data_IF_883129622723
#
_entry.id   IF_883129622723
#
_cell.length_a   1.000
_cell.length_b   1.000
_cell.length_c   1.000
_cell.angle_alpha   90.00
_cell.angle_beta   90.00
_cell.angle_gamma   90.00
#
_symmetry.space_group_name_H-M   'P 1'
#
loop_
_entity.id
_entity.type
_entity.pdbx_description
1 polymer ?
#
# COMPACT_ATOMS: atom_id res chain seq x y z
N UNK A 1 9.66 -0.07 4.60
CA UNK A 1 8.62 0.84 3.85
C UNK A 1 9.26 0.77 2.30
N UNK A 2 8.28 0.39 0.93
CA UNK A 2 9.20 0.44 -0.35
C UNK A 2 8.96 2.04 -0.51
N UNK A 3 9.32 2.15 -1.76
CA UNK A 3 9.66 3.74 -2.33
C UNK A 3 7.98 3.98 -3.56
N UNK A 4 7.48 2.90 -3.68
CA UNK A 4 6.23 2.80 -4.31
C UNK A 4 5.09 3.39 -3.19
N UNK A 5 5.71 2.70 -1.44
CA UNK A 5 4.52 3.47 -0.79
C UNK A 5 4.86 4.77 -0.25
N UNK A 6 6.15 5.02 -0.36
CA UNK A 6 6.80 6.62 -0.37
C UNK A 6 6.06 7.47 -0.81
N UNK A 7 6.11 7.47 -2.41
CA UNK A 7 5.34 7.73 -3.41
C UNK A 7 4.19 8.56 -3.50
N UNK A 8 3.59 7.24 -3.20
CA UNK A 8 2.28 7.23 -2.89
C UNK A 8 1.44 8.04 -1.52
N UNK A 9 2.38 8.25 -0.43
CA UNK A 9 2.40 8.99 1.02
C UNK A 9 2.32 10.14 0.28
N UNK A 10 3.47 10.30 0.05
CA UNK A 10 4.13 11.97 -0.95
C UNK A 10 2.73 13.04 -1.92
N UNK A 11 2.38 11.59 -2.81
CA UNK A 11 1.22 12.21 -3.79
C UNK A 11 -0.06 12.40 -3.61
N UNK A 12 -0.56 11.42 -2.31
CA UNK A 12 -1.67 11.73 -0.77
C UNK A 12 -1.40 13.31 -0.55
N UNK A 13 -0.52 13.27 0.19
CA UNK A 13 -0.18 14.99 0.71
C UNK A 13 -0.16 15.84 -0.07
N UNK A 14 -0.06 15.75 -1.60
CA UNK A 14 0.53 16.83 -2.48
C UNK A 14 -1.09 17.10 -2.94
N UNK A 15 -1.71 16.18 -3.19
CA UNK A 15 -3.63 16.30 -3.12
C UNK A 15 -4.07 16.73 -1.97
N UNK A 16 -3.84 16.57 -1.03
CA UNK A 16 -4.60 17.58 0.56
C UNK A 16 -4.03 18.62 0.45
N UNK A 17 -2.68 18.77 0.09
CA UNK A 17 -2.25 20.35 0.01
C UNK A 17 -3.05 21.24 -1.31
N UNK A 18 -3.76 20.94 -2.13
CA UNK A 18 -4.14 21.22 -3.54
C UNK A 18 -5.59 21.91 -2.81
N UNK A 19 -5.95 20.65 -2.26
CA UNK A 19 -7.38 20.50 -2.16
C UNK A 19 -7.53 22.06 -1.04
N UNK A 20 -6.62 21.53 0.02
CA UNK A 20 -6.90 22.82 1.33
C UNK A 20 -6.09 24.02 1.21
N UNK A 21 -5.77 23.72 0.23
CA UNK A 21 -4.57 25.38 -0.66
C UNK A 21 -3.25 25.82 0.09
N UNK A 22 -3.06 24.38 0.75
CA UNK A 22 -2.14 24.90 1.57
C UNK A 22 -0.56 25.07 0.44
N UNK A 23 0.31 25.70 0.99
CA UNK A 23 1.63 25.74 0.59
C UNK A 23 2.58 24.70 1.54
N UNK A 24 4.15 24.59 0.95
CA UNK A 24 4.57 23.75 1.46
C UNK A 24 5.06 23.73 3.50
N UNK A 25 4.58 25.28 3.84
CA UNK A 25 5.15 26.07 5.32
C UNK A 25 3.74 25.44 6.12
N UNK A 26 2.62 25.73 5.22
CA UNK A 26 1.39 25.36 5.81
C UNK A 26 0.78 24.22 5.80
N UNK A 27 1.50 23.06 4.58
CA UNK A 27 1.21 21.67 5.18
C UNK A 27 2.01 21.39 6.35
N UNK A 28 3.29 22.05 6.53
CA UNK A 28 4.13 21.23 7.55
C UNK A 28 3.65 21.91 8.91
N UNK A 29 3.15 22.66 8.76
CA UNK A 29 2.80 22.98 10.28
C UNK A 29 1.51 22.62 10.52
N UNK A 30 0.74 22.05 9.88
CA UNK A 30 -0.13 20.69 9.79
C UNK A 30 0.05 19.59 10.12
N UNK A 31 0.78 19.01 9.75
CA UNK A 31 1.60 17.62 10.26
C UNK A 31 2.53 17.80 11.40
N UNK A 32 2.54 18.82 11.83
CA UNK A 32 3.60 19.26 13.00
C UNK A 32 4.81 18.81 12.63
N UNK A 33 5.45 19.39 11.66
CA UNK A 33 7.12 18.90 11.18
C UNK A 33 7.69 20.15 10.71
N UNK A 34 8.88 19.88 10.52
CA UNK A 34 9.86 21.48 10.13
C UNK A 34 9.75 21.60 8.15
N UNK A 35 9.39 22.93 8.14
CA UNK A 35 9.59 22.86 6.38
C UNK A 35 10.28 22.27 5.31
N UNK A 36 11.50 22.35 5.99
CA UNK A 36 12.99 21.69 5.59
C UNK A 36 12.87 20.53 5.62
N UNK A 37 12.38 19.42 6.52
CA UNK A 37 12.26 18.31 6.80
C UNK A 37 10.93 17.86 5.55
N UNK A 38 10.10 18.37 5.46
CA UNK A 38 8.82 18.21 4.21
C UNK A 38 9.20 18.70 2.99
N UNK A 39 10.24 19.47 2.64
CA UNK A 39 10.61 19.64 0.97
C UNK A 39 11.96 18.84 1.18
N UNK A 40 12.74 18.44 2.04
CA UNK A 40 13.63 16.99 1.64
C UNK A 40 13.18 15.89 1.59
N UNK A 41 11.69 15.41 1.98
CA UNK A 41 11.41 14.45 1.55
C UNK A 41 10.02 14.30 0.48
N UNK A 42 9.54 16.08 0.20
CA UNK A 42 9.32 15.74 -0.93
C UNK A 42 10.26 15.74 -2.53
N UNK A 43 11.12 16.58 -2.45
CA UNK A 43 12.47 15.77 -3.27
C UNK A 43 12.93 14.71 -3.44
N UNK A 44 12.69 13.80 -2.72
CA UNK A 44 13.05 12.70 -2.61
C UNK A 44 14.60 12.47 -2.15
N UNK A 45 15.28 14.01 -1.57
CA UNK A 45 16.57 13.90 -0.96
C UNK A 45 16.92 13.49 0.58
N UNK A 46 15.47 13.27 0.53
CA UNK A 46 15.37 12.03 2.21
C UNK A 46 14.50 11.33 2.31
N UNK A 47 14.84 10.04 2.67
CA UNK A 47 13.89 9.40 3.20
C UNK A 47 12.80 9.65 4.41
N UNK A 48 11.32 9.21 4.27
CA UNK A 48 10.34 9.61 5.48
C UNK A 48 11.14 8.82 7.03
N UNK A 49 11.26 9.24 7.64
CA UNK A 49 11.42 8.45 9.02
C UNK A 49 10.27 7.93 9.67
N UNK A 50 10.36 7.33 10.69
CA UNK A 50 9.02 6.26 11.72
C UNK A 50 8.25 7.71 12.67
N UNK A 51 9.18 8.57 12.64
CA UNK A 51 8.79 9.62 13.27
C UNK A 51 7.64 10.86 12.68
N UNK A 52 7.84 10.92 11.22
CA UNK A 52 7.33 11.75 10.60
C UNK A 52 6.32 11.15 9.86
N UNK A 53 6.03 9.57 9.57
CA UNK A 53 5.23 8.97 8.78
C UNK A 53 3.95 8.81 10.23
N UNK A 54 4.09 8.70 11.42
CA UNK A 54 3.69 8.80 12.56
C UNK A 54 2.49 9.77 12.53
N UNK A 55 3.04 11.48 12.06
CA UNK A 55 2.95 12.19 12.11
C UNK A 55 1.47 12.77 11.52
N UNK A 56 2.10 12.20 10.39
CA UNK A 56 1.20 12.31 8.49
C UNK A 56 -0.13 11.37 9.13
N UNK A 57 0.37 10.07 9.23
CA UNK A 57 -1.01 9.06 9.71
C UNK A 57 -1.72 9.09 10.70
N UNK A 58 -1.17 10.04 12.02
CA UNK A 58 -2.21 10.49 13.03
C UNK A 58 -2.80 12.04 12.06
N UNK A 59 -2.49 12.64 11.71
CA UNK A 59 -3.23 14.01 10.87
C UNK A 59 -4.25 13.61 9.54
N UNK A 60 -3.74 12.86 9.13
CA UNK A 60 -4.72 12.36 8.14
C UNK A 60 -4.71 10.98 8.15
N UNK A 61 -5.85 10.50 8.18
CA UNK A 61 -6.23 8.87 8.63
C UNK A 61 -6.55 8.26 6.50
N UNK A 62 -7.38 9.18 5.88
CA UNK A 62 -6.73 8.37 4.43
C UNK A 62 -5.23 7.74 4.11
N UNK A 63 -4.24 8.60 4.39
CA UNK A 63 -2.87 8.37 4.14
C UNK A 63 -2.68 6.92 5.14
N UNK A 64 -3.11 6.71 6.05
CA UNK A 64 -3.19 5.64 7.40
C UNK A 64 -3.71 4.28 6.44
N UNK A 65 -5.05 4.87 5.89
CA UNK A 65 -5.49 3.58 5.30
C UNK A 65 -5.21 2.87 4.01
N UNK A 66 -4.32 4.34 3.15
CA UNK A 66 -3.66 3.53 1.89
C UNK A 66 -2.50 2.73 2.39
N UNK A 67 -1.65 3.28 3.45
CA UNK A 67 -0.35 2.91 3.44
C UNK A 67 -1.05 0.66 4.41
N UNK A 68 -1.97 1.21 5.22
CA UNK A 68 -2.08 -0.20 5.72
C UNK A 68 -2.86 -0.94 4.80
N UNK A 69 -3.43 -0.76 3.16
CA UNK A 69 -3.37 -1.70 2.09
C UNK A 69 -2.25 -2.20 1.57
N UNK A 70 -1.17 -1.29 1.41
CA UNK A 70 -0.26 -1.67 0.60
C UNK A 70 0.51 -2.97 1.57
N UNK A 71 0.32 -2.55 3.11
CA UNK A 71 0.65 -3.59 3.89
C UNK A 71 0.15 -4.77 3.63
N UNK A 72 -1.13 -5.13 3.55
CA UNK A 72 -1.84 -5.80 3.18
C UNK A 72 -1.36 -6.79 1.96
N UNK A 73 -1.40 -5.89 1.10
CA UNK A 73 -1.06 -6.89 -0.46
C UNK A 73 0.37 -7.33 0.08
N UNK A 74 1.61 -7.10 0.50
CA UNK A 74 2.47 -7.85 1.35
C UNK A 74 1.98 -8.89 1.63
N UNK A 75 1.06 -9.20 2.42
CA UNK A 75 0.72 -10.64 3.16
C UNK A 75 0.13 -11.59 2.64
N UNK A 76 -0.63 -11.05 1.49
CA UNK A 76 -1.72 -11.98 0.61
C UNK A 76 -0.28 -12.97 -0.33
N UNK A 77 -0.43 -13.96 0.03
CA UNK A 77 0.50 -14.86 -1.11
C UNK A 77 -0.17 -14.95 -2.28
N UNK A 78 0.96 -15.20 -3.15
CA UNK A 78 0.62 -15.01 -4.57
C UNK A 78 -0.57 -15.72 -4.80
N UNK A 79 -1.78 -15.95 -5.18
CA UNK A 79 -3.13 -16.23 -5.57
C UNK A 79 -2.40 -17.49 -6.35
N UNK A 80 -2.43 -18.66 -5.76
CA UNK A 80 -2.00 -19.93 -6.98
C UNK A 80 -3.39 -19.77 -8.28
N UNK A 81 -2.97 -20.05 -9.24
CA UNK A 81 -4.04 -19.49 -10.37
C UNK A 81 -4.74 -21.17 -9.98
N UNK A 82 -5.84 -20.64 -10.09
CA UNK A 82 -7.14 -21.91 -10.19
C UNK A 82 -7.20 -22.52 -11.01
N UNK A 83 -6.65 -24.01 -10.48
CA UNK A 83 -6.35 -24.56 -11.53
C UNK A 83 -7.59 -25.39 -12.01
N UNK A 84 -7.76 -25.14 -13.54
CA UNK A 84 -8.79 -25.67 -14.47
C UNK A 84 -9.61 -26.71 -13.73
N UNK A 85 -10.77 -26.79 -13.17
CA UNK A 85 -11.01 -27.92 -12.58
C UNK A 85 -11.30 -28.77 -14.24
N UNK A 86 -10.97 -29.78 -14.94
CA UNK A 86 -11.20 -29.92 -16.12
C UNK A 86 -10.27 -31.43 -16.31
N UNK A 87 -10.50 -32.66 -15.72
CA UNK A 87 -10.63 -34.02 -16.23
C UNK A 87 -11.37 -34.96 -15.26
N UNK A 88 -12.40 -34.97 -16.02
CA UNK A 88 -13.05 -35.65 -16.61
C UNK A 88 -12.63 -37.49 -15.90
N UNK A 89 -13.84 -37.98 -15.45
CA UNK A 89 -14.64 -39.13 -15.56
C UNK A 89 -14.12 -39.80 -16.77
N UNK A 90 -12.96 -41.12 -16.21
CA UNK A 90 -13.40 -42.62 -17.02
C UNK A 90 -13.77 -43.34 -16.56
N UNK A 91 -15.05 -44.60 -16.57
CA UNK A 91 -15.44 -45.16 -16.42
C UNK A 91 -14.82 -46.72 -16.00
N UNK A 92 -14.98 -46.51 -14.67
CA UNK A 92 -14.92 -47.96 -13.98
C UNK A 92 -15.70 -49.00 -14.63
N UNK A 93 -15.81 -49.52 -15.40
CA UNK A 93 -16.84 -51.03 -15.53
C UNK A 93 -15.58 -51.77 -15.93
N UNK A 94 -16.22 -52.60 -14.90
CA UNK A 94 -16.25 -54.28 -14.76
C UNK A 94 -14.91 -55.21 -15.26
N UNK A 95 -14.42 -55.74 -14.61
CA UNK A 95 -14.19 -57.08 -14.52
C UNK A 95 -14.14 -58.08 -13.39
N UNK A 96 -15.71 -58.36 -12.82
CA UNK A 96 -15.30 -59.23 -11.60
C UNK A 96 -15.52 -60.58 -12.28
N UNK A 97 -14.63 -61.58 -11.50
CA UNK A 97 -15.31 -63.10 -11.33
C UNK A 97 -15.57 -64.09 -12.40
N UNK A 98 -14.27 -65.39 -12.74
CA UNK A 98 -14.96 -66.89 -12.31
C UNK A 98 -13.33 -67.61 -12.63
N UNK A 99 -12.61 -68.40 -12.37
CA UNK A 99 -12.44 -69.58 -12.28
C UNK A 99 -12.50 -70.14 -13.12
#
# INVERSE_FOLDING_TARGET
MRDSEIQAMIDALRAIAERDNLNHQGLARQVGCSTGQLSMVFAGKRRPGIRFIRLVVRRYPEIRRLLASSLAQDEQPPSAPARPNGAQQGPERHAGRAR
#
